data_IF_091707787193
#
_entry.id   IF_091707787193
#
_cell.length_a   1.000
_cell.length_b   1.000
_cell.length_c   1.000
_cell.angle_alpha   90.00
_cell.angle_beta   90.00
_cell.angle_gamma   90.00
#
_symmetry.space_group_name_H-M   'P 1'
#
loop_
_entity.id
_entity.type
_entity.pdbx_description
1 polymer ?
#
# COMPACT_ATOMS: atom_id res chain seq x y z
N UNK A 1 17.10 25.54 -8.32
CA UNK A 1 16.84 24.37 -6.90
C UNK A 1 16.25 25.47 -6.41
N UNK A 2 15.10 25.56 -6.29
CA UNK A 2 14.85 26.38 -4.63
C UNK A 2 14.44 25.80 -3.26
N UNK A 3 14.13 25.39 -2.04
CA UNK A 3 14.02 24.79 -0.93
C UNK A 3 12.64 24.19 -0.88
N UNK A 4 11.92 24.48 -1.67
CA UNK A 4 10.29 23.83 -2.27
C UNK A 4 10.72 22.78 -2.84
N UNK A 5 11.67 22.18 -3.75
CA UNK A 5 11.76 21.46 -4.97
C UNK A 5 12.59 20.20 -3.95
N UNK A 6 13.56 20.84 -3.14
CA UNK A 6 13.85 19.51 -1.69
C UNK A 6 13.15 18.82 -0.89
N UNK A 7 11.85 19.96 -1.06
CA UNK A 7 10.84 19.49 -0.07
C UNK A 7 9.95 18.22 -0.52
N UNK A 8 10.39 17.98 -1.84
CA UNK A 8 8.85 17.30 -2.32
C UNK A 8 9.60 15.52 -2.59
N UNK A 9 10.83 15.31 -2.19
CA UNK A 9 11.75 14.23 -2.16
C UNK A 9 11.96 13.77 -1.01
N UNK A 10 10.92 14.82 0.33
CA UNK A 10 11.44 13.87 1.77
C UNK A 10 10.44 13.46 1.62
N UNK A 11 10.31 11.80 2.22
CA UNK A 11 9.07 11.51 2.61
C UNK A 11 8.27 12.01 4.10
N UNK A 12 7.01 12.55 3.95
CA UNK A 12 6.35 13.53 4.88
C UNK A 12 6.23 12.70 6.36
N UNK A 13 6.79 13.80 6.93
CA UNK A 13 6.84 13.46 8.46
C UNK A 13 5.14 12.60 9.32
N UNK A 14 5.24 11.84 9.30
CA UNK A 14 3.77 10.83 9.77
C UNK A 14 4.03 10.47 8.45
N UNK A 15 4.00 9.28 8.32
CA UNK A 15 3.42 8.23 7.40
C UNK A 15 2.57 7.49 7.84
N UNK A 16 1.77 7.18 8.86
CA UNK A 16 1.08 6.76 9.88
C UNK A 16 -0.45 7.36 9.77
N UNK A 17 -1.08 6.49 9.63
CA UNK A 17 -2.73 7.18 9.60
C UNK A 17 -3.10 6.93 11.31
N UNK A 18 -2.24 6.48 12.05
CA UNK A 18 -3.07 6.42 13.60
C UNK A 18 -1.59 6.77 14.48
N UNK A 19 -1.98 7.11 15.65
CA UNK A 19 -0.57 7.56 16.61
C UNK A 19 0.25 6.43 16.99
N UNK A 20 -0.52 5.20 16.64
CA UNK A 20 -0.48 3.43 17.44
C UNK A 20 -1.03 2.46 16.42
N UNK A 21 -0.54 1.28 16.79
CA UNK A 21 -1.06 -0.13 15.88
C UNK A 21 -2.66 -0.17 16.36
N UNK A 22 -2.89 -0.49 18.01
CA UNK A 22 -4.03 -0.42 18.27
C UNK A 22 -5.18 0.59 18.12
N UNK A 23 -4.66 1.29 18.13
CA UNK A 23 -5.96 2.66 17.39
C UNK A 23 -6.09 2.01 16.32
N UNK A 24 -5.30 1.57 15.19
CA UNK A 24 -5.36 1.63 13.53
C UNK A 24 -6.44 -0.16 13.94
N UNK A 25 -6.06 -1.02 14.93
CA UNK A 25 -6.42 -2.29 14.84
C UNK A 25 -8.32 -2.00 15.57
N UNK A 26 -8.67 -0.97 16.20
CA UNK A 26 -9.86 -0.29 16.65
C UNK A 26 -10.27 0.14 15.90
N UNK A 27 -10.05 1.13 15.27
CA UNK A 27 -10.63 1.79 14.01
C UNK A 27 -10.94 1.37 12.72
N UNK A 28 -10.10 -0.24 12.21
CA UNK A 28 -10.48 -1.02 11.67
C UNK A 28 -10.50 -1.94 11.57
N UNK A 29 -11.28 -2.62 12.26
CA UNK A 29 -11.91 -4.14 12.80
C UNK A 29 -11.73 -4.94 11.55
N UNK A 30 -11.76 -4.81 10.80
CA UNK A 30 -11.04 -5.69 9.47
C UNK A 30 -10.04 -6.14 9.31
N UNK A 31 -8.91 -5.38 10.31
CA UNK A 31 -7.59 -5.78 9.87
C UNK A 31 -7.16 -6.90 10.94
N UNK A 32 -8.14 -7.38 12.05
CA UNK A 32 -7.56 -8.30 12.92
C UNK A 32 -8.41 -9.39 12.10
N UNK A 33 -8.95 -9.57 11.12
CA UNK A 33 -9.26 -11.23 10.31
C UNK A 33 -8.17 -11.54 8.99
N UNK A 34 -7.47 -10.34 9.46
CA UNK A 34 -6.69 -10.35 8.07
C UNK A 34 -5.00 -10.46 8.54
N UNK A 35 -5.14 -10.89 10.05
CA UNK A 35 -3.41 -11.11 10.62
C UNK A 35 -4.17 -12.11 11.97
N UNK A 36 -2.61 -12.86 12.42
CA UNK A 36 -3.08 -13.52 13.65
C UNK A 36 -2.49 -12.85 14.68
N UNK A 37 -1.15 -11.67 14.59
CA UNK A 37 -0.72 -10.85 15.06
C UNK A 37 -1.27 -9.54 15.64
N UNK A 38 -1.58 -9.65 16.76
CA UNK A 38 -2.42 -8.40 17.37
C UNK A 38 -1.17 -7.95 18.30
N UNK A 39 -1.55 -6.21 18.22
CA UNK A 39 -0.49 -5.24 18.62
C UNK A 39 -0.81 -5.40 20.14
N UNK A 40 0.86 -4.78 20.90
CA UNK A 40 0.54 -5.06 22.23
C UNK A 40 0.36 -3.59 22.78
N UNK A 41 0.06 -3.45 24.17
CA UNK A 41 -0.36 -2.17 24.72
C UNK A 41 1.36 -0.93 24.90
N UNK A 42 1.17 -0.19 23.84
CA UNK A 42 2.19 1.01 24.19
C UNK A 42 3.34 0.25 22.87
N UNK A 43 2.77 -0.33 22.51
CA UNK A 43 3.82 -0.60 21.25
C UNK A 43 3.99 0.35 19.74
N UNK A 44 5.13 0.90 19.36
CA UNK A 44 5.21 1.43 18.25
C UNK A 44 4.90 0.73 17.32
N UNK A 45 4.03 1.34 16.16
CA UNK A 45 4.21 0.90 14.67
C UNK A 45 5.81 0.43 14.29
N UNK A 46 7.03 0.81 14.25
CA UNK A 46 8.03 0.49 14.33
C UNK A 46 8.50 -1.24 14.50
N UNK A 47 8.17 -0.55 16.67
CA UNK A 47 8.12 -2.30 16.94
C UNK A 47 7.52 -3.40 16.75
N UNK A 48 6.14 -2.70 15.84
CA UNK A 48 5.25 -4.09 15.70
C UNK A 48 5.70 -4.53 14.78
N UNK A 49 6.15 -3.76 13.45
CA UNK A 49 6.17 -4.03 12.13
C UNK A 49 8.01 -5.29 12.63
N UNK A 50 8.71 -4.61 12.94
CA UNK A 50 9.58 -5.47 13.27
C UNK A 50 9.49 -6.86 13.72
N UNK A 51 8.55 -6.91 14.98
CA UNK A 51 8.07 -8.17 15.33
C UNK A 51 7.09 -8.98 14.57
N UNK A 52 6.47 -8.27 13.52
CA UNK A 52 5.91 -8.99 12.24
C UNK A 52 6.73 -9.55 11.55
N UNK A 53 7.88 -8.74 10.75
CA UNK A 53 9.39 -9.30 10.13
C UNK A 53 9.61 -10.37 10.92
N UNK A 54 9.62 -11.00 12.31
CA UNK A 54 10.20 -11.97 12.45
C UNK A 54 9.45 -13.02 12.81
N UNK A 55 8.27 -12.78 12.49
CA UNK A 55 7.13 -14.24 12.95
C UNK A 55 7.09 -15.28 12.01
N UNK A 56 6.33 -16.02 12.31
CA UNK A 56 6.12 -16.98 11.18
C UNK A 56 5.37 -16.89 10.37
N UNK A 57 4.80 -15.73 10.09
CA UNK A 57 3.46 -14.88 8.67
C UNK A 57 4.21 -13.93 8.51
N UNK A 58 5.25 -13.52 8.32
CA UNK A 58 6.03 -12.57 7.88
C UNK A 58 5.13 -11.53 6.83
N UNK A 59 4.83 -12.04 6.07
CA UNK A 59 3.30 -11.22 5.11
C UNK A 59 2.19 -10.41 5.58
N UNK A 60 2.42 -10.70 7.01
CA UNK A 60 1.73 -9.70 7.99
C UNK A 60 2.41 -8.64 8.00
N UNK A 61 3.45 -8.58 7.86
CA UNK A 61 4.08 -7.20 7.67
C UNK A 61 3.88 -6.28 6.89
N UNK A 62 3.86 -6.69 5.51
CA UNK A 62 2.75 -6.19 4.56
C UNK A 62 1.48 -5.66 4.40
N UNK A 63 0.98 -6.54 5.12
CA UNK A 63 -0.62 -6.25 5.64
C UNK A 63 -0.69 -4.95 6.62
N UNK A 64 -0.13 -5.03 7.58
CA UNK A 64 0.03 -4.19 8.80
C UNK A 64 0.20 -2.66 7.85
N UNK A 65 1.80 -2.64 6.79
CA UNK A 65 1.76 -1.47 6.50
C UNK A 65 1.20 -0.62 5.53
N UNK A 66 0.05 -1.86 4.70
CA UNK A 66 -1.04 -1.31 4.01
C UNK A 66 -2.08 -0.40 4.67
N UNK A 67 -2.52 -1.06 6.13
CA UNK A 67 -3.30 -0.20 6.29
C UNK A 67 -2.61 0.98 7.43
N UNK A 68 -1.19 0.63 7.99
CA UNK A 68 -1.22 1.75 9.36
C UNK A 68 -0.86 2.85 8.04
N UNK A 69 -0.46 3.20 6.98
CA UNK A 69 0.14 3.62 6.25
C UNK A 69 -1.04 5.44 5.37
N UNK A 70 -0.66 6.10 5.18
CA UNK A 70 -1.40 7.07 4.93
C UNK A 70 -1.37 6.62 2.87
N UNK A 71 -3.08 6.59 2.59
CA UNK A 71 -3.07 6.31 1.81
C UNK A 71 -2.30 6.61 0.16
N UNK A 72 -1.99 7.79 0.13
CA UNK A 72 -0.65 8.50 -0.79
C UNK A 72 0.70 7.75 -0.85
N UNK A 73 1.13 7.69 0.76
CA UNK A 73 2.15 7.21 1.14
C UNK A 73 2.35 5.65 0.72
N UNK A 74 1.02 4.64 1.34
CA UNK A 74 0.97 3.46 1.31
C UNK A 74 0.92 2.75 -0.62
N UNK A 75 0.47 3.62 -1.25
CA UNK A 75 0.36 3.68 -2.69
C UNK A 75 1.63 3.76 -3.30
N UNK A 76 2.25 4.75 -3.33
CA UNK A 76 4.11 4.81 -3.24
C UNK A 76 4.38 3.23 -3.02
N UNK A 77 4.55 3.33 -1.81
CA UNK A 77 4.72 2.45 -1.09
C UNK A 77 4.77 1.18 -1.80
N UNK A 78 3.42 0.61 -2.29
CA UNK A 78 3.17 -0.75 -2.61
C UNK A 78 3.42 -0.62 -4.32
N UNK A 79 3.62 0.88 -4.99
CA UNK A 79 4.29 0.97 -6.43
C UNK A 79 5.93 0.42 -6.45
N UNK A 80 6.89 0.74 -5.69
CA UNK A 80 8.34 0.60 -5.75
C UNK A 80 8.25 -0.87 -4.78
N UNK A 81 6.94 -1.42 -4.30
CA UNK A 81 7.86 -2.72 -4.05
C UNK A 81 7.04 -3.36 -5.33
N UNK A 82 6.29 -3.04 -6.22
CA UNK A 82 5.98 -3.99 -7.20
C UNK A 82 7.06 -3.50 -8.38
N UNK A 83 7.61 -2.31 -8.79
CA UNK A 83 9.15 -1.81 -9.23
C UNK A 83 10.08 -2.61 -9.14
N UNK A 84 9.88 -3.30 -8.09
CA UNK A 84 11.56 -4.35 -7.98
C UNK A 84 11.11 -5.80 -8.15
N UNK A 85 10.24 -6.11 -9.10
CA UNK A 85 9.53 -7.13 -8.78
C UNK A 85 9.18 -7.13 -10.49
N UNK A 86 9.99 -6.75 -11.36
CA UNK A 86 9.10 -6.30 -12.96
C UNK A 86 8.49 -7.77 -13.88
N UNK A 87 9.40 -8.95 -13.63
CA UNK A 87 9.26 -9.91 -14.18
C UNK A 87 7.97 -10.57 -14.21
N UNK A 88 7.17 -10.20 -12.70
CA UNK A 88 6.03 -10.63 -12.10
C UNK A 88 4.94 -9.99 -12.81
N UNK A 89 5.13 -8.62 -13.56
CA UNK A 89 4.04 -8.02 -14.25
C UNK A 89 3.72 -8.85 -15.34
N UNK A 90 2.34 -8.39 -16.12
CA UNK A 90 1.99 -8.81 -17.16
C UNK A 90 2.04 -7.35 -17.75
N UNK A 91 1.46 -7.49 -19.63
CA UNK A 91 1.73 -6.19 -19.73
C UNK A 91 0.60 -4.99 -19.12
N UNK A 92 -0.67 -5.67 -19.28
CA UNK A 92 -1.64 -4.94 -17.99
C UNK A 92 -1.56 -4.31 -17.10
N UNK A 93 -0.33 -5.17 -16.35
CA UNK A 93 0.33 -4.54 -15.27
C UNK A 93 1.08 -3.17 -15.08
N UNK A 94 1.89 -3.44 -16.26
CA UNK A 94 2.87 -2.62 -16.60
C UNK A 94 2.31 -1.35 -16.70
N UNK A 95 0.99 -1.10 -17.58
CA UNK A 95 0.49 0.11 -18.65
C UNK A 95 -0.26 0.69 -17.10
N UNK A 96 -0.63 -0.01 -15.92
CA UNK A 96 -1.64 0.51 -15.09
C UNK A 96 -0.36 1.16 -13.95
N UNK A 97 0.52 0.39 -13.75
CA UNK A 97 2.08 1.08 -12.88
C UNK A 97 2.19 2.19 -13.70
N UNK A 98 2.57 2.99 -14.59
CA UNK A 98 2.56 3.35 -15.53
C UNK A 98 1.65 4.93 -15.39
N UNK A 99 0.55 4.57 -14.81
CA UNK A 99 -0.56 5.32 -14.95
C UNK A 99 -0.69 5.98 -13.24
N UNK A 100 -0.05 5.24 -12.19
CA UNK A 100 -0.45 4.98 -10.85
C UNK A 100 1.30 5.87 -11.05
N UNK A 101 2.10 5.52 -11.31
CA UNK A 101 3.41 6.59 -11.35
C UNK A 101 2.89 8.09 -11.72
N UNK A 102 2.27 8.58 -12.26
CA UNK A 102 1.85 9.67 -13.11
C UNK A 102 1.03 10.07 -12.10
N UNK A 103 -0.38 9.25 -11.29
CA UNK A 103 -0.80 9.74 -10.58
C UNK A 103 -0.57 10.48 -8.70
N UNK A 104 0.62 9.25 -8.50
CA UNK A 104 1.43 9.66 -7.07
C UNK A 104 2.55 11.00 -7.88
N UNK A 105 3.00 10.96 -8.74
CA UNK A 105 3.13 12.58 -9.22
C UNK A 105 2.72 13.83 -9.25
N UNK A 106 1.43 13.28 -9.20
CA UNK A 106 0.59 14.69 -9.43
C UNK A 106 -0.85 13.92 -9.09
N UNK A 107 -1.26 13.79 -7.71
CA UNK A 107 -2.56 12.66 -7.09
C UNK A 107 -3.38 14.36 -7.56
N UNK A 108 -4.41 13.80 -8.63
CA UNK A 108 -5.66 14.56 -8.56
C UNK A 108 -7.19 13.54 -8.63
N UNK A 109 -8.26 13.98 -8.44
CA UNK A 109 -9.59 13.46 -8.36
C UNK A 109 -10.41 12.66 -9.23
N UNK A 110 -9.71 13.24 -10.84
CA UNK A 110 -10.19 13.08 -11.92
C UNK A 110 -9.60 11.86 -12.63
N UNK A 111 -7.75 12.20 -12.38
CA UNK A 111 -6.67 11.29 -12.73
C UNK A 111 -7.08 9.47 -11.56
N UNK A 112 -7.52 9.62 -10.59
CA UNK A 112 -7.91 8.74 -9.63
C UNK A 112 -9.42 7.91 -10.06
N UNK A 113 -10.08 8.68 -10.57
CA UNK A 113 -11.58 8.16 -11.30
C UNK A 113 -10.98 7.14 -11.95
N UNK A 114 -10.26 7.93 -13.37
CA UNK A 114 -10.07 7.26 -14.73
C UNK A 114 -9.17 5.93 -14.42
N UNK A 115 -7.97 6.18 -13.61
CA UNK A 115 -7.73 4.88 -13.03
C UNK A 115 -8.92 3.59 -12.84
N UNK A 116 -9.43 3.87 -11.11
CA UNK A 116 -10.09 3.10 -10.97
C UNK A 116 -11.08 2.78 -11.89
N UNK A 117 -11.48 3.37 -13.12
CA UNK A 117 -12.52 2.70 -13.59
C UNK A 117 -11.95 1.99 -14.95
N UNK A 118 -10.80 2.27 -15.30
CA UNK A 118 -9.63 0.74 -15.86
C UNK A 118 -9.10 -0.29 -15.28
N UNK A 119 -9.01 0.27 -13.98
CA UNK A 119 -8.66 -1.11 -12.94
C UNK A 119 -9.96 -2.26 -13.11
N UNK A 120 -11.32 -1.24 -12.72
CA UNK A 120 -12.44 -1.88 -12.41
C UNK A 120 -13.53 -2.82 -13.90
N UNK A 121 -12.81 -1.89 -14.97
CA UNK A 121 -12.98 -3.33 -16.04
C UNK A 121 -11.99 -4.26 -16.75
N UNK A 122 -10.66 -4.02 -16.35
CA UNK A 122 -9.41 -4.82 -16.60
C UNK A 122 -10.21 -6.53 -16.74
N UNK A 123 -9.55 -7.15 -17.70
CA UNK A 123 -10.10 -8.50 -18.00
C UNK A 123 -9.35 -9.41 -17.19
N UNK A 124 -8.48 -9.15 -16.36
CA UNK A 124 -7.85 -9.93 -15.43
C UNK A 124 -7.83 -8.72 -13.89
N UNK A 125 -7.34 -9.40 -13.30
CA UNK A 125 -6.43 -8.65 -11.27
C UNK A 125 -5.62 -9.07 -10.77
N UNK A 126 -4.48 -8.57 -12.39
CA UNK A 126 -2.72 -8.52 -11.83
C UNK A 126 -2.59 -7.70 -10.47
N UNK A 127 -1.82 -7.63 -10.09
CA UNK A 127 -1.15 -6.79 -9.10
C UNK A 127 -0.91 -5.46 -9.39
N UNK A 128 -0.16 -4.76 -10.78
CA UNK A 128 -1.12 -3.76 -11.53
C UNK A 128 -2.40 -2.57 -10.91
N UNK A 129 -3.29 -4.03 -11.49
CA UNK A 129 -4.40 -3.50 -11.64
C UNK A 129 -5.64 -3.48 -10.13
N UNK A 130 -4.84 -4.36 -9.18
CA UNK A 130 -5.02 -4.38 -7.87
C UNK A 130 -4.36 -3.16 -7.12
N UNK A 131 -3.06 -2.37 -7.95
CA UNK A 131 -2.43 -1.11 -7.34
C UNK A 131 -3.59 -0.03 -7.25
N UNK A 132 -4.37 -0.09 -8.93
CA UNK A 132 -4.97 1.08 -9.78
C UNK A 132 -6.28 0.96 -8.70
N UNK A 133 -6.82 -0.23 -8.57
CA UNK A 133 -8.02 0.22 -7.54
C UNK A 133 -7.64 0.39 -6.19
N UNK A 134 -6.08 0.34 -5.82
CA UNK A 134 -6.36 0.72 -4.39
C UNK A 134 -6.07 2.42 -4.40
N UNK A 135 -5.49 3.46 -5.69
CA UNK A 135 -5.67 4.36 -5.90
C UNK A 135 -7.13 4.76 -6.24
N UNK A 136 -7.97 4.20 -6.48
CA UNK A 136 -9.54 4.26 -6.70
C UNK A 136 -10.18 4.64 -5.58
N UNK A 137 -9.50 3.82 -4.15
CA UNK A 137 -10.13 3.55 -3.23
C UNK A 137 -9.64 4.90 -2.34
N UNK A 138 -8.77 5.07 -2.61
CA UNK A 138 -7.79 6.16 -1.25
C UNK A 138 -8.34 7.04 -1.04
N UNK A 139 -9.21 7.74 -1.51
CA UNK A 139 -10.35 8.29 -0.11
C UNK A 139 -10.83 9.31 -0.95
N UNK A 140 -11.74 10.19 -0.32
CA UNK A 140 -12.90 11.16 -1.20
C UNK A 140 -14.27 10.03 -1.41
N UNK A 141 -14.90 10.71 -2.76
CA UNK A 141 -16.06 10.11 -2.77
C UNK A 141 -16.23 8.69 -3.85
N UNK A 142 -16.91 8.05 -3.35
CA UNK A 142 -16.83 6.39 -4.10
C UNK A 142 -16.70 6.55 -6.00
N UNK A 143 -17.61 6.99 -6.14
CA UNK A 143 -17.60 7.42 -7.69
C UNK A 143 -18.14 9.00 -7.94
N UNK A 144 -17.83 9.22 -9.07
CA UNK A 144 -18.29 11.31 -9.71
C UNK A 144 -19.55 11.67 -8.96
N UNK A 145 -20.27 10.73 -9.11
CA UNK A 145 -21.66 10.88 -9.08
C UNK A 145 -22.67 10.43 -8.02
N UNK A 146 -21.95 9.59 -7.09
CA UNK A 146 -22.18 9.30 -5.83
C UNK A 146 -20.96 9.93 -4.74
N UNK A 147 -21.60 10.85 -3.71
CA UNK A 147 -20.65 11.33 -2.74
C UNK A 147 -20.16 10.53 -1.59
N UNK A 148 -21.07 9.22 -1.50
CA UNK A 148 -20.64 8.61 -0.09
C UNK A 148 -19.06 7.96 -0.44
N UNK A 149 -18.56 8.42 0.96
CA UNK A 149 -17.08 7.76 1.16
C UNK A 149 -16.35 6.52 0.82
N UNK A 150 -15.35 6.63 0.38
CA UNK A 150 -14.63 4.87 0.52
C UNK A 150 -14.92 4.53 1.71
N UNK A 151 -15.08 3.42 1.74
CA UNK A 151 -15.22 2.27 3.58
C UNK A 151 -13.56 2.56 3.55
N UNK A 152 -13.23 2.71 4.71
CA UNK A 152 -11.20 2.91 4.67
C UNK A 152 -10.54 1.47 4.64
N UNK A 153 -11.11 0.52 4.88
CA UNK A 153 -10.20 -0.72 4.37
C UNK A 153 -10.39 -1.27 3.15
N UNK A 154 -10.91 -0.38 2.20
CA UNK A 154 -10.84 -0.93 0.78
C UNK A 154 -9.42 -1.13 0.19
N UNK A 155 -9.25 0.53 0.25
CA UNK A 155 -7.70 0.71 -0.81
C UNK A 155 -6.70 0.09 -0.12
N UNK A 156 -6.18 -0.54 1.46
CA UNK A 156 -5.15 -0.60 2.17
C UNK A 156 -5.69 -2.38 1.91
N UNK A 157 -6.86 -3.24 1.50
CA UNK A 157 -7.24 -4.34 1.35
C UNK A 157 -6.62 -4.91 -0.60
N UNK A 158 -6.95 -4.06 -1.25
CA UNK A 158 -6.49 -3.77 -2.77
C UNK A 158 -4.51 -3.81 -2.71
N UNK A 159 -4.11 -2.68 -1.88
CA UNK A 159 -2.93 -2.66 -2.04
C UNK A 159 -2.02 -4.23 -1.13
N UNK A 160 -2.61 -4.47 -0.46
CA UNK A 160 -2.34 -5.87 0.47
C UNK A 160 -2.38 -6.65 -0.60
N UNK A 161 -3.23 -7.13 -1.29
CA UNK A 161 -3.36 -8.51 -2.23
C UNK A 161 -2.53 -7.94 -3.49
N UNK A 162 -2.47 -6.59 -3.79
CA UNK A 162 -1.55 -6.49 -4.91
C UNK A 162 -0.07 -6.59 -4.70
N UNK A 163 0.53 -6.47 -3.68
CA UNK A 163 2.06 -6.73 -3.21
C UNK A 163 2.08 -8.35 -2.89
N UNK A 164 0.82 -8.89 -2.08
CA UNK A 164 0.94 -10.25 -1.93
C UNK A 164 0.57 -11.11 -3.22
N UNK A 165 0.09 -10.87 -4.21
CA UNK A 165 -0.54 -11.25 -5.25
C UNK A 165 1.37 -11.51 -6.39
N UNK A 166 1.80 -10.38 -6.40
CA UNK A 166 3.23 -10.41 -7.10
C UNK A 166 3.81 -11.15 -6.58
N UNK A 167 4.11 -11.22 -4.86
CA UNK A 167 5.06 -12.20 -4.22
C UNK A 167 4.68 -13.42 -4.25
N UNK A 168 3.36 -14.43 -4.52
CA UNK A 168 2.80 -14.99 -4.93
C UNK A 168 3.88 -15.81 -6.33
N UNK A 169 3.56 -14.71 -7.33
CA UNK A 169 4.26 -15.08 -8.73
C UNK A 169 5.91 -15.34 -8.31
N UNK A 170 6.41 -15.04 -7.53
CA UNK A 170 7.58 -15.07 -7.27
C UNK A 170 8.29 -16.37 -6.52
N UNK A 171 9.66 -17.15 -7.65
CA UNK A 171 10.11 -18.60 -7.31
C UNK A 171 10.16 -18.59 -5.98
N UNK A 172 10.09 -19.71 -5.45
CA UNK A 172 9.75 -19.88 -4.00
C UNK A 172 10.63 -19.54 -3.47
N UNK A 173 11.98 -19.71 -3.58
CA UNK A 173 13.76 -19.44 -2.91
C UNK A 173 13.86 -17.78 -3.64
N UNK A 174 13.35 -17.39 -4.41
CA UNK A 174 13.14 -15.65 -4.06
C UNK A 174 12.25 -14.79 -3.47
N UNK A 175 10.80 -15.59 -3.13
CA UNK A 175 9.97 -14.78 -2.36
C UNK A 175 10.49 -14.44 -0.65
N UNK A 176 11.12 -14.79 -0.07
CA UNK A 176 12.07 -14.09 0.98
C UNK A 176 12.48 -13.19 0.97
N UNK A 177 13.87 -13.12 -0.23
CA UNK A 177 14.35 -11.62 -0.37
C UNK A 177 13.11 -10.82 -1.09
N UNK A 178 12.62 -11.06 -2.04
CA UNK A 178 11.17 -9.96 -2.32
C UNK A 178 10.58 -9.41 -1.07
N UNK A 179 10.07 -10.22 -0.16
CA UNK A 179 9.08 -9.56 0.57
C UNK A 179 9.83 -8.81 1.68
N UNK A 180 11.48 -9.24 2.24
CA UNK A 180 12.53 -8.32 2.65
C UNK A 180 12.40 -6.65 2.49
N UNK A 181 12.69 -6.97 0.68
CA UNK A 181 12.52 -5.79 0.69
C UNK A 181 11.57 -4.95 0.79
N UNK A 182 10.61 -5.36 0.81
CA UNK A 182 9.27 -4.85 0.52
C UNK A 182 8.75 -4.15 2.16
N UNK A 183 9.42 -5.16 3.24
CA UNK A 183 9.08 -4.70 4.69
C UNK A 183 10.56 -3.72 4.71
N UNK A 184 11.86 -3.96 4.42
CA UNK A 184 12.61 -2.73 4.54
C UNK A 184 12.41 -1.48 4.31
N UNK A 185 11.87 -1.17 2.57
CA UNK A 185 10.80 0.01 2.16
C UNK A 185 10.06 0.64 3.26
N UNK A 186 9.09 -0.23 3.88
CA UNK A 186 8.03 -0.43 4.97
C UNK A 186 8.83 0.53 6.14
N UNK A 187 9.85 -0.08 7.05
CA UNK A 187 10.59 0.53 7.93
C UNK A 187 11.12 1.72 7.50
N UNK A 188 11.76 2.05 6.47
CA UNK A 188 11.76 3.30 6.24
C UNK A 188 11.08 4.33 6.21
N UNK A 189 9.52 4.09 5.63
CA UNK A 189 8.56 5.06 6.50
C UNK A 189 8.04 5.21 7.49
N UNK A 190 8.56 4.28 8.36
CA UNK A 190 8.09 4.63 9.86
C UNK A 190 9.37 5.18 10.71
N UNK A 191 10.34 5.16 10.21
CA UNK A 191 11.73 5.72 10.35
C UNK A 191 11.76 7.53 10.49
N UNK A 192 10.95 7.89 9.74
CA UNK A 192 10.96 9.48 9.52
C UNK A 192 9.66 10.01 10.64
N UNK A 193 10.26 9.98 11.75
CA UNK A 193 9.08 10.42 12.62
C UNK A 193 10.07 11.92 13.47
#
# INVERSE_FOLDING_TARGET
MTDADLDKTRPPQGALRYPDPRSLYAAIPRLSELTHQTPYEGETAAAFLARLRSSTTPEEAVTFTAFATLPQMAIWWGHECLRTMPEHLDPADREMMERVSAWIARPTTAARFTIMREALYAQGRGPGVLLGLAVGWSGGPIAPNDPAPVANHRAPTSLNASILSCLARAEYTRRPICLARCIDMAENLFRVN
#
